data_IF_988371533013
#
_entry.id   IF_988371533013
#
_cell.length_a   1.000
_cell.length_b   1.000
_cell.length_c   1.000
_cell.angle_alpha   90.00
_cell.angle_beta   90.00
_cell.angle_gamma   90.00
#
_symmetry.space_group_name_H-M   'P 1'
#
loop_
_entity.id
_entity.type
_entity.pdbx_description
1 polymer ?
#
# COMPACT_ATOMS: atom_id res chain seq x y z
N UNK A 1 -17.09 35.14 1.27
CA UNK A 1 -15.98 34.55 0.71
C UNK A 1 -15.50 33.94 0.77
N UNK A 2 -16.77 32.84 0.56
CA UNK A 2 -15.87 31.19 0.43
C UNK A 2 -16.87 30.74 -0.47
N UNK A 3 -16.90 30.67 -1.65
CA UNK A 3 -16.60 29.91 -3.09
C UNK A 3 -15.79 29.66 -3.40
N UNK A 4 -15.21 28.15 -3.47
CA UNK A 4 -13.98 27.19 -3.81
C UNK A 4 -13.07 26.74 -3.05
N UNK A 5 -13.67 26.43 -1.23
CA UNK A 5 -12.74 25.76 -0.72
C UNK A 5 -12.71 24.49 -0.73
N UNK A 6 -13.24 23.90 -1.66
CA UNK A 6 -13.04 22.40 -2.43
C UNK A 6 -12.24 21.87 -3.01
N UNK A 7 -11.15 22.57 -3.46
CA UNK A 7 -10.34 22.62 -4.51
C UNK A 7 -8.97 23.25 -4.14
N UNK A 8 -8.81 23.45 -2.99
CA UNK A 8 -7.60 24.66 -2.99
C UNK A 8 -6.03 24.34 -3.24
N UNK A 9 -5.69 22.46 -3.27
CA UNK A 9 -4.71 22.33 -3.44
C UNK A 9 -5.00 20.94 -4.35
N UNK A 10 -3.84 21.14 -5.49
CA UNK A 10 -3.66 20.28 -6.10
C UNK A 10 -2.22 19.71 -6.01
N UNK A 11 -2.15 17.99 -5.84
CA UNK A 11 -1.06 17.49 -6.32
C UNK A 11 0.10 17.23 -7.26
N UNK A 12 0.56 17.75 -7.91
CA UNK A 12 1.29 17.25 -8.96
C UNK A 12 2.42 16.63 -9.19
N UNK A 13 3.02 15.53 -9.84
CA UNK A 13 4.18 14.80 -10.11
C UNK A 13 4.90 15.58 -10.92
N UNK A 14 5.85 16.26 -10.20
CA UNK A 14 7.04 16.79 -11.47
C UNK A 14 7.83 16.04 -11.50
N UNK A 15 8.25 16.19 -13.09
CA UNK A 15 9.86 15.61 -13.70
C UNK A 15 10.81 16.68 -13.27
N UNK A 16 11.60 16.76 -12.61
CA UNK A 16 12.56 17.61 -11.85
C UNK A 16 13.73 17.43 -13.12
N UNK A 17 14.10 18.50 -13.81
CA UNK A 17 14.98 18.76 -15.14
C UNK A 17 14.75 19.47 -16.68
N UNK A 18 15.20 20.38 -16.78
CA UNK A 18 15.06 21.18 -17.69
C UNK A 18 15.22 20.51 -18.42
N UNK A 19 13.97 20.25 -19.35
CA UNK A 19 14.08 19.15 -20.49
C UNK A 19 13.06 17.58 -19.94
N UNK A 20 12.23 17.70 -20.98
CA UNK A 20 10.88 16.54 -20.82
C UNK A 20 12.31 15.31 -21.04
N UNK A 21 13.02 14.98 -20.45
CA UNK A 21 13.76 13.50 -20.56
C UNK A 21 13.06 12.64 -19.62
N UNK A 22 12.72 11.26 -19.97
CA UNK A 22 12.20 9.92 -19.59
C UNK A 22 12.51 9.30 -18.23
N UNK A 23 14.37 10.17 -17.71
CA UNK A 23 15.24 9.86 -16.34
C UNK A 23 15.34 10.87 -15.56
N UNK A 24 14.48 12.04 -15.43
CA UNK A 24 14.25 12.98 -14.74
C UNK A 24 13.42 12.14 -12.98
N UNK A 25 13.79 12.13 -11.97
CA UNK A 25 13.23 11.84 -10.71
C UNK A 25 12.36 12.31 -10.47
N UNK A 26 10.71 11.80 -10.44
CA UNK A 26 9.69 11.94 -10.11
C UNK A 26 9.17 12.57 -8.47
N UNK A 27 9.45 13.49 -8.48
CA UNK A 27 8.59 14.34 -7.47
C UNK A 27 7.22 14.74 -7.10
N UNK A 28 6.84 14.15 -5.81
CA UNK A 28 5.51 14.59 -5.90
C UNK A 28 5.57 16.35 -5.10
N UNK A 29 4.47 17.60 -5.24
CA UNK A 29 4.48 18.18 -5.32
C UNK A 29 3.13 18.60 -5.38
N UNK A 30 3.36 19.41 -3.70
CA UNK A 30 1.79 20.19 -3.18
C UNK A 30 1.74 21.37 -3.80
N UNK A 31 0.86 22.25 -4.45
CA UNK A 31 0.75 23.59 -5.05
C UNK A 31 -1.03 24.12 -4.37
N UNK A 32 -0.68 24.91 -3.69
CA UNK A 32 -1.89 26.20 -3.48
C UNK A 32 -2.47 26.55 -4.64
N UNK A 33 -3.92 25.99 -5.44
CA UNK A 33 -4.77 25.99 -6.54
C UNK A 33 -5.37 27.22 -6.47
N UNK A 34 -4.98 28.10 -5.74
CA UNK A 34 -5.78 29.76 -5.86
C UNK A 34 -4.75 30.39 -6.10
N UNK A 35 -3.75 30.47 -5.20
CA UNK A 35 -2.12 31.50 -5.48
C UNK A 35 -1.31 30.84 -6.67
N UNK A 36 -1.25 29.29 -7.27
CA UNK A 36 -0.72 28.62 -7.96
C UNK A 36 0.93 28.14 -7.78
N UNK A 37 1.25 28.69 -6.06
CA UNK A 37 2.40 28.67 -5.59
C UNK A 37 2.42 27.64 -5.12
N UNK A 38 4.12 27.20 -4.64
CA UNK A 38 4.14 25.89 -3.95
C UNK A 38 3.41 26.35 -2.60
N UNK A 39 3.15 24.76 -2.05
CA UNK A 39 3.03 24.73 -0.59
C UNK A 39 4.78 24.10 0.50
N UNK A 40 5.33 25.37 0.13
CA UNK A 40 6.47 25.17 0.45
C UNK A 40 7.06 24.08 1.45
N UNK A 41 6.63 24.24 2.76
CA UNK A 41 6.87 23.31 3.98
C UNK A 41 6.37 21.70 3.54
N UNK A 42 5.06 21.50 3.52
CA UNK A 42 4.79 20.30 2.87
C UNK A 42 5.64 19.22 2.53
N UNK A 43 5.84 20.19 0.87
CA UNK A 43 6.85 19.93 0.20
C UNK A 43 8.51 19.71 0.56
N UNK A 44 8.54 20.13 1.04
CA UNK A 44 10.15 20.41 1.87
C UNK A 44 10.53 19.15 2.78
N UNK A 45 9.52 19.33 3.48
CA UNK A 45 9.00 17.89 4.69
C UNK A 45 9.13 16.57 3.93
N UNK A 46 8.39 16.09 2.79
CA UNK A 46 8.73 14.63 2.02
C UNK A 46 9.61 14.59 1.46
N UNK A 47 10.33 15.56 0.82
CA UNK A 47 12.11 15.69 0.29
C UNK A 47 12.93 15.31 1.42
N UNK A 48 13.25 16.03 2.81
CA UNK A 48 14.03 15.88 3.30
C UNK A 48 13.70 14.74 4.11
N UNK A 49 12.54 14.53 4.67
CA UNK A 49 12.68 13.39 5.72
C UNK A 49 12.22 11.88 5.05
N UNK A 50 11.42 12.01 3.66
CA UNK A 50 10.49 10.59 2.98
C UNK A 50 11.29 10.57 1.76
N UNK A 51 12.82 11.11 1.55
CA UNK A 51 13.04 11.19 0.19
C UNK A 51 13.66 9.45 -0.35
N UNK A 52 13.38 8.30 0.87
CA UNK A 52 13.78 7.31 0.32
C UNK A 52 12.74 6.64 0.42
N UNK A 53 11.20 6.98 0.41
CA UNK A 53 10.30 6.02 0.50
C UNK A 53 9.86 6.26 -1.03
N UNK A 54 8.65 5.91 -1.43
CA UNK A 54 8.12 5.37 -2.57
C UNK A 54 7.00 6.34 -2.96
N UNK A 55 7.05 6.73 -4.31
CA UNK A 55 6.68 7.80 -4.59
C UNK A 55 4.82 7.92 -4.00
N UNK A 56 4.48 6.65 -3.79
CA UNK A 56 2.91 6.63 -3.76
C UNK A 56 2.56 7.19 -2.01
N UNK A 57 3.81 6.47 -1.43
CA UNK A 57 4.29 7.29 -0.13
C UNK A 57 3.93 8.44 0.18
N UNK A 58 4.63 9.65 -1.14
CA UNK A 58 5.09 10.72 -0.93
C UNK A 58 3.27 11.33 -0.90
N UNK A 59 2.66 10.85 -2.26
CA UNK A 59 1.60 11.33 -2.52
C UNK A 59 0.05 11.13 -1.51
N UNK A 60 0.54 9.82 -0.38
CA UNK A 60 -0.26 9.52 0.56
C UNK A 60 -0.20 10.74 1.61
N UNK A 61 0.74 11.05 2.12
CA UNK A 61 1.61 11.74 2.95
C UNK A 61 1.39 13.23 2.46
N UNK A 62 1.06 13.84 1.43
CA UNK A 62 0.74 15.16 0.74
C UNK A 62 -0.61 15.16 1.09
N UNK A 63 -1.45 14.37 0.22
CA UNK A 63 -3.12 14.25 0.34
C UNK A 63 -3.86 14.62 1.72
N UNK A 64 -2.99 13.96 3.53
CA UNK A 64 -3.08 14.13 4.44
C UNK A 64 -2.91 15.56 4.98
N UNK A 65 -1.94 16.09 4.80
CA UNK A 65 -0.92 17.79 4.41
C UNK A 65 -1.92 18.41 4.15
N UNK A 66 -2.32 18.27 2.64
CA UNK A 66 -3.22 18.69 1.99
C UNK A 66 -4.46 18.93 2.42
N UNK A 67 -5.73 18.18 3.47
CA UNK A 67 -6.41 18.03 4.05
C UNK A 67 -6.05 18.89 5.45
N UNK A 68 -4.98 18.69 6.02
CA UNK A 68 -4.65 19.80 6.70
C UNK A 68 -4.57 21.22 6.50
N UNK A 69 -4.01 21.09 5.73
CA UNK A 69 -4.01 23.00 5.13
C UNK A 69 -5.64 23.34 4.62
N UNK A 70 -6.11 22.67 4.39
CA UNK A 70 -7.88 22.81 4.51
C UNK A 70 -8.34 23.52 5.52
N UNK A 71 -8.42 22.33 6.30
CA UNK A 71 -8.77 22.63 8.00
C UNK A 71 -8.05 24.40 8.45
N UNK A 72 -6.93 24.86 7.74
CA UNK A 72 -6.16 25.86 8.02
C UNK A 72 -6.89 26.81 8.03
N UNK A 73 -7.01 26.99 6.57
CA UNK A 73 -7.98 27.97 6.10
C UNK A 73 -9.14 28.18 6.82
N UNK A 74 -10.01 27.04 6.48
CA UNK A 74 -11.37 27.07 7.36
C UNK A 74 -11.02 27.67 8.90
N UNK A 75 -10.00 27.41 10.00
CA UNK A 75 -9.53 28.18 11.14
C UNK A 75 -9.46 29.12 10.43
N UNK A 76 -8.79 29.91 9.67
CA UNK A 76 -8.18 31.30 9.00
C UNK A 76 -10.00 32.17 9.12
N UNK A 77 -10.73 31.73 8.01
CA UNK A 77 -11.88 32.24 7.07
C UNK A 77 -12.69 32.70 8.45
N UNK A 78 -12.69 31.30 9.67
CA UNK A 78 -13.78 31.62 10.78
C UNK A 78 -13.09 32.32 12.20
N UNK A 79 -12.32 32.23 12.43
CA UNK A 79 -11.10 33.08 13.27
C UNK A 79 -10.07 34.17 12.35
N UNK A 80 -10.07 35.12 11.52
CA UNK A 80 -8.90 35.74 11.28
C UNK A 80 -7.64 35.91 12.25
N UNK A 81 -7.55 36.07 13.15
CA UNK A 81 -6.81 36.27 14.27
C UNK A 81 -5.80 34.87 14.82
N UNK A 82 -6.83 33.60 14.05
CA UNK A 82 -5.90 32.26 14.16
C UNK A 82 -4.59 32.50 13.15
N UNK A 83 -3.45 32.35 14.06
CA UNK A 83 -2.33 32.51 13.43
C UNK A 83 -1.83 30.97 13.00
N UNK A 84 -1.13 30.46 12.12
CA UNK A 84 -1.19 28.78 11.19
C UNK A 84 0.31 28.76 12.07
N UNK A 85 0.59 27.02 12.44
CA UNK A 85 1.51 26.43 12.71
C UNK A 85 2.96 26.94 12.33
N UNK A 86 2.86 26.79 10.88
CA UNK A 86 4.39 27.59 10.63
C UNK A 86 4.94 28.70 11.57
N UNK A 87 4.11 29.78 11.28
CA UNK A 87 4.07 31.61 11.66
C UNK A 87 4.36 31.21 13.14
N UNK A 88 3.53 30.20 14.17
CA UNK A 88 3.98 30.00 15.63
C UNK A 88 5.17 29.28 16.14
N UNK A 89 5.88 28.35 15.39
CA UNK A 89 7.04 27.90 15.07
C UNK A 89 7.78 29.01 14.83
N UNK A 90 7.68 29.43 14.22
CA UNK A 90 8.75 30.73 13.64
C UNK A 90 9.20 31.23 14.70
N UNK A 91 7.95 31.74 15.81
CA UNK A 91 8.05 32.66 16.67
C UNK A 91 8.31 31.98 17.71
N UNK A 92 9.24 30.35 17.78
CA UNK A 92 9.35 29.56 19.17
C UNK A 92 7.97 29.71 20.00
N UNK A 93 7.13 29.45 19.17
CA UNK A 93 5.88 28.40 20.37
C UNK A 93 5.32 27.10 19.70
N UNK A 94 4.30 26.97 20.65
CA UNK A 94 4.17 25.25 19.98
C UNK A 94 2.99 25.48 18.61
N UNK A 95 3.47 24.86 18.23
CA UNK A 95 2.49 24.54 16.17
C UNK A 95 0.85 24.38 16.48
N UNK A 96 0.53 23.39 17.77
CA UNK A 96 -0.99 23.72 17.40
C UNK A 96 -1.00 23.21 19.01
N UNK A 97 -2.17 23.54 19.75
CA UNK A 97 -2.77 23.42 21.03
C UNK A 97 -3.01 22.06 21.13
N UNK A 98 -3.56 21.80 22.22
CA UNK A 98 -4.20 20.53 23.09
C UNK A 98 -5.63 20.78 21.70
N UNK A 99 -6.63 21.70 22.41
CA UNK A 99 -7.61 21.71 22.18
C UNK A 99 -7.62 21.81 20.37
N UNK A 100 -7.06 22.42 19.58
CA UNK A 100 -6.33 22.52 18.26
C UNK A 100 -6.37 20.78 17.56
N UNK A 101 -6.02 20.31 18.23
CA UNK A 101 -5.52 18.38 17.72
C UNK A 101 -6.78 17.75 17.94
N UNK A 102 -7.55 18.15 18.92
CA UNK A 102 -8.64 17.28 19.17
C UNK A 102 -9.79 17.84 18.54
N UNK A 103 -9.72 19.52 17.81
CA UNK A 103 -10.36 19.35 16.46
C UNK A 103 -10.01 18.98 15.73
N UNK A 104 -8.55 18.72 15.16
CA UNK A 104 -8.38 18.19 13.79
C UNK A 104 -8.64 16.54 14.18
N UNK A 105 -8.92 16.38 15.30
CA UNK A 105 -9.02 14.47 15.58
C UNK A 105 -10.20 14.46 14.85
N UNK A 106 -11.09 15.56 15.56
CA UNK A 106 -13.08 15.12 14.78
C UNK A 106 -12.84 15.54 13.24
N UNK A 107 -12.12 16.66 12.83
CA UNK A 107 -12.33 17.07 11.19
C UNK A 107 -12.04 15.60 10.47
N UNK A 108 -10.94 14.83 10.84
CA UNK A 108 -10.39 13.18 10.70
C UNK A 108 -11.60 12.49 10.29
N UNK A 109 -12.14 12.55 11.26
CA UNK A 109 -13.20 11.51 11.09
C UNK A 109 -14.59 12.03 9.78
N UNK A 110 -14.40 13.02 9.60
CA UNK A 110 -15.43 13.50 8.29
C UNK A 110 -15.19 12.52 6.58
N UNK A 111 -16.61 12.10 6.89
CA UNK A 111 -16.46 11.48 5.13
C UNK A 111 -16.27 12.65 3.91
N UNK A 112 -16.16 12.39 2.84
CA UNK A 112 -16.10 12.91 1.71
C UNK A 112 -17.75 13.94 1.76
N UNK A 113 -18.67 13.23 1.90
CA UNK A 113 -19.64 13.76 1.84
C UNK A 113 -20.39 14.88 3.25
N UNK A 114 -20.07 14.80 4.37
CA UNK A 114 -19.60 15.65 5.02
C UNK A 114 -18.72 17.02 4.35
N UNK A 115 -17.61 17.04 4.72
CA UNK A 115 -17.01 17.71 4.02
C UNK A 115 -17.59 18.59 3.12
N UNK A 116 -17.96 17.83 2.06
CA UNK A 116 -18.55 18.67 0.80
C UNK A 116 -19.87 19.75 1.20
N UNK A 117 -20.62 19.32 2.50
CA UNK A 117 -21.63 20.20 3.04
C UNK A 117 -20.94 20.91 3.92
N UNK A 118 -20.01 20.94 4.69
CA UNK A 118 -19.09 22.01 5.11
C UNK A 118 -18.33 22.81 4.37
N UNK A 119 -18.25 22.23 3.21
CA UNK A 119 -17.62 23.48 2.17
C UNK A 119 -18.52 23.89 1.60
N UNK A 120 -19.89 24.17 1.58
CA UNK A 120 -20.97 24.47 0.62
C UNK A 120 -21.14 25.90 1.72
N UNK A 121 -21.63 25.82 2.99
CA UNK A 121 -22.44 26.36 4.08
C UNK A 121 -21.19 27.42 4.44
N UNK A 122 -21.73 28.19 4.43
CA UNK A 122 -21.31 30.07 5.59
C UNK A 122 -22.58 29.75 6.71
N UNK A 123 -23.03 28.99 7.14
CA UNK A 123 -23.56 29.08 8.25
C UNK A 123 -22.92 28.71 9.61
N UNK A 124 -22.95 30.05 10.33
CA UNK A 124 -23.18 30.32 12.03
C UNK A 124 -23.88 29.59 12.66
N UNK A 125 -24.54 28.42 12.48
CA UNK A 125 -25.41 27.59 12.86
C UNK A 125 -25.17 26.63 13.55
N UNK A 126 -24.56 26.36 14.52
CA UNK A 126 -24.51 25.08 15.26
C UNK A 126 -25.25 23.92 14.74
N UNK A 127 -24.70 22.90 13.46
CA UNK A 127 -25.73 21.72 13.23
C UNK A 127 -25.31 20.47 13.77
N UNK A 128 -26.19 19.67 14.48
CA UNK A 128 -25.71 18.07 14.94
C UNK A 128 -25.50 17.93 13.66
N UNK A 129 -24.21 16.90 14.31
CA UNK A 129 -23.80 15.95 13.10
C UNK A 129 -24.45 14.60 12.96
N UNK A 130 -25.20 14.59 11.83
CA UNK A 130 -25.63 13.73 11.20
C UNK A 130 -24.94 12.26 11.30
N UNK A 131 -24.88 11.48 12.42
CA UNK A 131 -24.42 10.19 12.34
C UNK A 131 -25.03 9.43 11.67
N UNK A 132 -23.70 8.91 10.63
CA UNK A 132 -24.13 7.50 9.81
C UNK A 132 -22.88 7.20 8.66
N UNK A 133 -21.85 8.04 8.77
CA UNK A 133 -20.84 7.41 7.72
C UNK A 133 -19.65 8.45 8.07
N UNK A 134 -18.71 7.42 9.52
CA UNK A 134 -17.44 8.08 9.68
C UNK A 134 -16.37 7.65 8.65
N UNK A 135 -14.95 8.64 8.22
CA UNK A 135 -14.13 7.25 7.57
C UNK A 135 -14.18 6.15 8.34
N UNK A 136 -12.93 5.24 8.00
CA UNK A 136 -12.44 4.23 8.26
C UNK A 136 -11.08 4.79 9.39
N UNK A 137 -11.17 4.08 10.69
CA UNK A 137 -10.33 4.32 11.97
C UNK A 137 -8.72 4.54 11.20
N UNK A 138 -8.09 3.31 10.45
CA UNK A 138 -7.22 3.61 9.72
C UNK A 138 -6.90 4.73 8.69
N UNK A 139 -7.44 5.41 8.41
CA UNK A 139 -7.81 6.49 7.35
C UNK A 139 -7.70 7.89 8.21
N UNK A 140 -8.37 7.92 9.29
CA UNK A 140 -8.61 9.50 10.08
C UNK A 140 -7.15 9.23 11.39
N UNK A 141 -6.72 7.93 11.82
CA UNK A 141 -5.36 7.64 12.20
C UNK A 141 -4.03 8.06 11.45
N UNK A 142 -4.15 7.43 10.10
CA UNK A 142 -3.04 8.32 8.95
C UNK A 142 -2.90 9.36 8.97
N UNK A 143 -3.75 9.98 8.66
CA UNK A 143 -4.32 12.19 8.84
C UNK A 143 -3.64 12.60 9.92
N UNK A 144 -3.95 11.83 11.44
CA UNK A 144 -3.57 12.37 12.43
C UNK A 144 -2.24 12.28 12.57
N UNK A 145 -1.51 10.93 12.70
CA UNK A 145 -0.19 10.60 12.42
C UNK A 145 0.95 11.35 11.27
N UNK A 146 0.04 11.00 9.81
CA UNK A 146 1.27 12.26 9.46
C UNK A 146 1.11 13.71 9.42
N UNK A 147 0.39 14.66 10.27
CA UNK A 147 0.25 15.67 10.72
C UNK A 147 0.92 15.88 11.68
N UNK A 148 1.28 14.62 12.76
CA UNK A 148 1.89 14.68 13.91
C UNK A 148 3.09 14.50 13.84
N UNK A 149 3.81 13.88 12.83
CA UNK A 149 4.98 14.18 12.15
C UNK A 149 5.84 15.19 11.70
N UNK A 150 4.84 15.79 10.91
CA UNK A 150 5.41 16.89 9.97
C UNK A 150 5.19 18.06 11.03
N UNK A 151 4.22 18.33 11.94
CA UNK A 151 4.53 19.08 12.69
C UNK A 151 5.90 19.23 13.87
N UNK A 152 5.91 17.64 14.44
CA UNK A 152 6.98 17.16 14.68
C UNK A 152 8.34 17.82 14.07
N UNK A 153 8.43 17.32 12.92
CA UNK A 153 9.82 18.07 11.90
C UNK A 153 9.59 19.41 11.81
N UNK A 154 8.67 19.90 11.60
CA UNK A 154 8.26 21.62 11.69
C UNK A 154 8.57 22.64 12.69
N UNK A 155 8.66 21.80 13.90
CA UNK A 155 8.94 22.44 15.17
C UNK A 155 10.59 22.02 15.17
N UNK A 156 11.07 20.86 14.63
CA UNK A 156 12.69 20.74 14.67
C UNK A 156 13.57 21.32 13.68
N UNK A 157 12.63 21.62 12.65
CA UNK A 157 13.21 22.01 11.21
C UNK A 157 13.58 23.92 11.54
N UNK A 158 12.87 24.39 12.08
CA UNK A 158 12.64 25.67 12.15
C UNK A 158 13.22 26.45 13.92
N UNK A 159 13.07 25.36 14.53
CA UNK A 159 13.64 25.82 15.72
C UNK A 159 15.56 25.20 16.11
N UNK A 160 15.62 24.10 15.78
CA UNK A 160 17.02 23.01 15.67
C UNK A 160 18.07 23.48 14.72
N UNK A 161 17.19 23.99 13.39
CA UNK A 161 18.01 24.06 11.58
C UNK A 161 18.48 25.73 11.96
N UNK A 162 18.36 26.65 13.15
CA UNK A 162 18.85 27.37 13.31
C UNK A 162 20.34 27.88 13.43
N UNK A 163 21.54 28.89 12.93
CA UNK A 163 22.52 28.81 12.68
C UNK A 163 22.71 29.22 14.48
N UNK A 164 23.83 28.39 15.15
CA UNK A 164 23.80 28.66 16.67
C UNK A 164 22.47 28.70 17.47
N UNK A 165 22.29 27.78 17.47
CA UNK A 165 20.83 26.88 18.85
C UNK A 165 21.23 27.51 20.10
N UNK A 166 20.47 28.22 21.05
CA UNK A 166 21.10 28.06 22.51
C UNK A 166 20.12 26.73 22.84
N UNK A 167 20.53 26.41 24.39
CA UNK A 167 20.83 25.45 24.64
C UNK A 167 19.17 25.69 25.24
N UNK A 168 18.68 26.36 25.75
CA UNK A 168 17.29 26.53 25.91
C UNK A 168 16.35 26.75 25.17
N UNK A 169 16.32 26.68 23.86
CA UNK A 169 16.17 26.75 22.64
C UNK A 169 15.84 25.15 22.04
N UNK A 170 16.68 24.60 22.55
CA UNK A 170 16.76 23.04 22.02
C UNK A 170 15.89 22.60 23.45
N UNK A 171 15.61 22.69 24.47
CA UNK A 171 14.84 21.88 25.46
C UNK A 171 13.41 22.69 24.84
N UNK A 172 13.44 23.60 24.75
CA UNK A 172 11.99 24.32 24.25
C UNK A 172 11.71 23.02 23.17
N UNK A 173 12.26 23.34 22.02
CA UNK A 173 11.43 22.16 21.14
C UNK A 173 11.79 20.60 21.47
N UNK A 174 12.30 19.97 22.19
CA UNK A 174 12.27 19.00 22.79
C UNK A 174 10.35 19.13 23.55
N UNK A 175 10.60 19.64 24.49
CA UNK A 175 9.54 20.26 25.61
C UNK A 175 7.90 20.09 24.21
N UNK A 176 8.44 20.88 23.09
CA UNK A 176 6.85 21.12 22.33
C UNK A 176 6.71 19.80 21.29
N UNK A 177 7.82 19.24 20.94
CA UNK A 177 8.11 17.93 20.32
C UNK A 177 6.83 16.66 20.84
N UNK A 178 7.49 16.37 22.77
CA UNK A 178 6.37 15.72 23.53
C UNK A 178 5.39 16.09 23.64
N UNK A 179 5.18 17.76 23.85
CA UNK A 179 3.32 18.15 23.71
C UNK A 179 2.60 17.57 22.72
N UNK A 180 2.99 18.02 21.47
CA UNK A 180 2.37 17.71 20.61
C UNK A 180 2.24 16.30 20.14
N UNK A 181 3.16 15.46 20.04
CA UNK A 181 3.15 13.90 20.27
C UNK A 181 2.12 13.14 21.39
N UNK A 182 2.56 13.87 22.31
CA UNK A 182 1.64 12.91 23.40
C UNK A 182 0.11 13.38 23.39
N UNK A 183 -0.29 14.68 22.80
CA UNK A 183 -1.60 15.03 22.36
C UNK A 183 -2.29 14.53 21.24
N UNK A 184 -1.83 13.89 19.99
CA UNK A 184 -1.55 13.46 18.85
C UNK A 184 -1.77 11.74 19.60
N UNK A 185 -0.78 11.24 20.13
CA UNK A 185 -0.90 9.76 20.56
C UNK A 185 -3.22 9.63 21.13
N UNK A 186 -3.08 10.68 22.28
CA UNK A 186 -4.21 10.79 23.07
C UNK A 186 -5.74 10.13 21.57
N UNK A 187 -5.11 10.96 20.36
CA UNK A 187 -6.33 11.04 19.73
C UNK A 187 -6.57 9.73 18.93
N UNK A 188 -5.32 9.04 18.58
CA UNK A 188 -5.09 7.53 18.32
C UNK A 188 -6.75 6.94 18.73
N UNK A 189 -7.18 6.45 17.31
CA UNK A 189 -8.64 5.55 17.91
C UNK A 189 -7.76 3.73 17.48
N UNK A 190 -8.47 2.71 18.69
CA UNK A 190 -8.12 1.39 18.55
C UNK A 190 -9.58 0.99 18.00
N UNK A 191 -9.50 0.55 17.01
CA UNK A 191 -10.63 -0.64 16.46
C UNK A 191 -10.01 -2.08 17.47
N UNK A 192 -11.45 -2.56 18.20
CA UNK A 192 -11.01 -4.27 18.71
C UNK A 192 -11.33 -5.27 18.05
N UNK A 193 -11.37 -4.81 16.24
CA UNK A 193 -12.24 -5.56 15.69
C UNK A 193 -10.89 -6.87 15.48
N UNK A 194 -11.31 -7.70 15.27
CA UNK A 194 -10.09 -8.51 14.87
C UNK A 194 -9.90 -8.52 13.29
N UNK A 195 -8.59 -8.24 12.75
CA UNK A 195 -7.94 -8.40 11.33
C UNK A 195 -8.95 -8.79 10.39
N UNK A 196 -9.33 -8.08 9.28
CA UNK A 196 -9.96 -9.00 8.78
C UNK A 196 -9.47 -9.67 7.85
N UNK A 197 -10.26 -11.15 7.50
CA UNK A 197 -9.74 -12.25 7.21
C UNK A 197 -9.95 -11.67 5.54
N UNK A 198 -8.25 -11.42 4.90
CA UNK A 198 -8.70 -11.83 2.99
C UNK A 198 -7.98 -12.84 2.27
N UNK A 199 -8.28 -13.97 2.66
CA UNK A 199 -7.08 -15.33 2.93
C UNK A 199 -8.43 -15.60 2.24
N UNK A 200 -8.95 -17.11 0.75
CA UNK A 200 -9.81 -17.31 0.46
C UNK A 200 -9.72 -18.84 1.27
N UNK A 201 -10.85 -19.09 1.72
CA UNK A 201 -11.37 -20.70 2.11
C UNK A 201 -10.72 -21.93 1.17
N UNK A 202 -11.24 -22.91 1.66
CA UNK A 202 -10.75 -24.20 0.87
C UNK A 202 -11.74 -24.65 -0.16
N UNK A 203 -12.93 -23.95 0.01
CA UNK A 203 -14.00 -23.96 -1.17
C UNK A 203 -14.00 -23.02 -2.11
N UNK A 204 -13.85 -21.76 -1.54
CA UNK A 204 -13.22 -20.50 -2.52
C UNK A 204 -11.95 -21.14 -3.45
N UNK A 205 -10.95 -21.92 -2.47
CA UNK A 205 -9.68 -21.93 -3.28
C UNK A 205 -9.76 -23.38 -4.04
N UNK A 206 -10.50 -24.38 -4.00
CA UNK A 206 -10.74 -24.79 -5.06
C UNK A 206 -11.56 -24.45 -6.09
N UNK A 207 -12.85 -23.77 -6.35
CA UNK A 207 -13.46 -22.84 -7.18
C UNK A 207 -12.16 -22.13 -8.13
N UNK A 208 -11.19 -21.60 -7.44
CA UNK A 208 -10.48 -20.78 -7.95
C UNK A 208 -9.43 -21.60 -8.84
N UNK A 209 -8.73 -22.22 -8.18
CA UNK A 209 -8.24 -23.64 -8.90
C UNK A 209 -8.68 -24.21 -9.76
N UNK A 210 -10.01 -24.92 -10.24
CA UNK A 210 -10.94 -25.05 -11.22
C UNK A 210 -11.08 -23.64 -11.92
N UNK A 211 -11.18 -22.86 -12.04
CA UNK A 211 -11.57 -22.00 -12.77
C UNK A 211 -9.88 -21.40 -14.00
N UNK A 212 -9.34 -21.28 -12.73
CA UNK A 212 -7.66 -20.94 -13.59
C UNK A 212 -6.95 -22.35 -14.55
N UNK A 213 -7.70 -24.07 -13.89
CA UNK A 213 -7.66 -25.15 -14.84
C UNK A 213 -8.49 -25.08 -16.12
N UNK A 214 -10.15 -24.86 -15.82
CA UNK A 214 -10.33 -24.69 -16.91
C UNK A 214 -10.59 -24.02 -17.91
N UNK A 215 -11.37 -23.80 -19.25
CA UNK A 215 -11.56 -22.80 -20.11
C UNK A 215 -13.05 -21.94 -20.13
N UNK A 216 -13.22 -22.07 -18.62
CA UNK A 216 -15.18 -21.41 -18.30
C UNK A 216 -14.63 -19.90 -18.45
N UNK A 217 -13.44 -19.70 -17.54
CA UNK A 217 -13.60 -17.40 -17.03
C UNK A 217 -12.81 -17.67 -18.06
N UNK A 218 -11.87 -17.99 -18.41
CA UNK A 218 -10.12 -17.44 -19.18
C UNK A 218 -10.70 -18.48 -20.77
N UNK A 219 -10.84 -17.94 -22.07
CA UNK A 219 -11.09 -18.68 -22.93
C UNK A 219 -9.53 -19.26 -23.70
N UNK A 220 -9.77 -20.37 -24.16
CA UNK A 220 -8.67 -21.55 -24.81
C UNK A 220 -7.84 -20.52 -26.01
N UNK A 221 -6.98 -19.60 -25.36
CA UNK A 221 -6.33 -18.24 -26.22
C UNK A 221 -4.74 -18.19 -25.74
N UNK A 222 -4.13 -17.54 -26.32
CA UNK A 222 -2.43 -17.14 -25.95
C UNK A 222 -2.84 -16.19 -24.99
N UNK A 223 -3.74 -15.25 -24.99
CA UNK A 223 -4.05 -14.14 -23.96
C UNK A 223 -4.99 -14.82 -22.39
N UNK A 224 -5.93 -15.57 -23.19
CA UNK A 224 -6.35 -16.43 -21.80
C UNK A 224 -5.68 -17.56 -21.47
N UNK A 225 -4.80 -18.08 -21.63
CA UNK A 225 -3.73 -19.17 -21.08
C UNK A 225 -2.48 -18.40 -20.24
N UNK A 226 -2.32 -17.44 -20.80
CA UNK A 226 -1.29 -16.53 -20.02
C UNK A 226 -1.87 -15.47 -18.93
N UNK A 227 -3.27 -15.19 -18.71
CA UNK A 227 -4.03 -15.03 -17.65
C UNK A 227 -4.67 -15.62 -16.41
N UNK A 228 -4.65 -17.02 -16.73
CA UNK A 228 -4.44 -18.07 -15.83
C UNK A 228 -3.05 -18.63 -15.62
N UNK A 229 -1.92 -18.30 -16.61
CA UNK A 229 -0.62 -18.53 -15.72
C UNK A 229 -0.26 -17.50 -14.68
N UNK A 230 -0.89 -16.32 -15.32
CA UNK A 230 -0.61 -15.04 -14.42
C UNK A 230 -1.37 -15.20 -12.40
N UNK A 231 -2.98 -15.99 -12.84
CA UNK A 231 -3.21 -16.52 -11.88
C UNK A 231 -2.55 -17.02 -10.74
N UNK A 232 -2.59 -18.51 -11.46
CA UNK A 232 -1.64 -19.51 -10.95
C UNK A 232 -0.19 -19.26 -10.06
N UNK A 233 0.46 -18.38 -10.97
CA UNK A 233 1.57 -17.75 -10.51
C UNK A 233 1.37 -16.80 -9.55
N UNK A 234 0.00 -16.19 -9.10
CA UNK A 234 0.38 -15.20 -8.00
C UNK A 234 0.28 -15.86 -6.64
N UNK A 235 -1.24 -16.70 -6.63
CA UNK A 235 -1.12 -18.06 -5.98
C UNK A 235 0.18 -18.51 -5.38
N UNK A 236 0.53 -19.59 -5.73
CA UNK A 236 1.75 -20.23 -5.88
C UNK A 236 2.95 -19.83 -5.62
N UNK A 237 3.00 -18.38 -5.91
CA UNK A 237 4.25 -17.19 -5.19
C UNK A 237 4.16 -16.79 -4.17
N UNK A 238 2.71 -16.43 -4.02
CA UNK A 238 2.55 -15.22 -3.09
C UNK A 238 2.94 -14.23 -3.20
N UNK A 239 3.39 -13.70 -4.30
CA UNK A 239 4.39 -12.46 -4.40
C UNK A 239 3.17 -11.29 -4.49
N UNK A 240 3.23 -9.94 -4.36
CA UNK A 240 2.43 -8.95 -4.54
C UNK A 240 2.41 -8.33 -5.91
N UNK A 241 1.68 -7.70 -6.44
CA UNK A 241 1.03 -7.37 -7.45
C UNK A 241 2.26 -6.72 -8.62
N UNK A 242 2.58 -5.86 -7.80
CA UNK A 242 4.08 -5.12 -8.43
C UNK A 242 5.09 -5.78 -8.80
N UNK A 243 5.44 -7.00 -7.97
CA UNK A 243 6.51 -7.60 -7.52
C UNK A 243 6.23 -8.56 -9.15
N UNK A 244 4.94 -9.28 -8.69
CA UNK A 244 4.80 -10.15 -10.23
C UNK A 244 4.99 -9.39 -12.00
N UNK A 245 4.47 -8.08 -11.90
CA UNK A 245 4.53 -7.11 -12.76
C UNK A 245 6.26 -7.17 -13.18
N UNK A 246 7.21 -6.96 -12.16
CA UNK A 246 8.62 -6.78 -12.29
C UNK A 246 9.75 -7.88 -12.53
N UNK A 247 9.24 -8.82 -12.32
CA UNK A 247 9.71 -10.49 -12.88
C UNK A 247 10.08 -10.50 -14.44
N UNK A 248 11.70 -10.67 -14.41
CA UNK A 248 11.59 -11.00 -15.54
C UNK A 248 11.85 -12.68 -15.82
N UNK A 249 11.91 -12.71 -17.85
CA UNK A 249 12.57 -14.00 -18.07
C UNK A 249 13.76 -14.31 -17.38
N UNK A 250 14.81 -13.65 -16.99
CA UNK A 250 16.27 -14.26 -16.28
C UNK A 250 15.88 -14.51 -14.87
N UNK A 251 15.35 -13.99 -14.07
CA UNK A 251 14.87 -14.47 -13.49
C UNK A 251 13.86 -15.67 -12.44
N UNK A 252 13.10 -16.32 -13.63
CA UNK A 252 13.12 -17.64 -13.57
C UNK A 252 14.15 -18.72 -13.78
N UNK A 253 14.96 -19.37 -12.76
CA UNK A 253 15.61 -20.29 -12.50
C UNK A 253 15.21 -21.65 -12.76
N UNK A 254 15.40 -22.68 -13.33
CA UNK A 254 15.10 -23.81 -13.36
C UNK A 254 16.38 -24.58 -12.92
N UNK A 255 15.75 -25.80 -12.35
CA UNK A 255 16.78 -26.89 -11.97
C UNK A 255 18.32 -25.95 -10.88
N UNK A 256 18.14 -25.13 -10.24
CA UNK A 256 19.59 -23.99 -9.54
C UNK A 256 19.51 -24.98 -8.29
N UNK A 257 20.82 -24.94 -8.51
CA UNK A 257 22.05 -25.27 -7.01
C UNK A 257 22.09 -24.35 -5.73
N UNK A 258 21.17 -25.07 -5.34
CA UNK A 258 21.10 -23.96 -3.79
C UNK A 258 22.41 -24.57 -2.87
N UNK A 259 22.52 -25.90 -3.02
CA UNK A 259 23.64 -25.80 -2.40
C UNK A 259 24.59 -27.93 -3.25
N UNK A 260 25.26 -28.05 -2.70
CA UNK A 260 25.77 -29.32 -3.71
C UNK A 260 24.96 -30.38 -3.45
N UNK A 261 24.49 -30.27 -5.12
CA UNK A 261 23.76 -31.64 -4.95
C UNK A 261 22.24 -31.85 -4.62
N UNK A 262 21.78 -30.11 -3.97
CA UNK A 262 20.40 -29.99 -4.21
C UNK A 262 20.16 -28.81 -5.19
N UNK A 263 19.07 -29.31 -5.70
CA UNK A 263 18.60 -28.42 -6.89
C UNK A 263 17.23 -28.30 -6.91
N UNK A 264 16.99 -26.74 -6.68
CA UNK A 264 15.54 -26.15 -6.58
C UNK A 264 14.99 -25.66 -7.52
N UNK A 265 13.67 -25.21 -8.23
CA UNK A 265 13.29 -24.19 -8.99
C UNK A 265 12.89 -22.81 -8.06
N UNK A 266 13.13 -21.76 -8.57
CA UNK A 266 13.42 -20.31 -8.22
C UNK A 266 13.06 -19.37 -9.01
N UNK A 267 12.38 -18.41 -8.84
CA UNK A 267 12.01 -17.15 -8.69
C UNK A 267 12.85 -15.83 -8.11
N UNK A 268 13.99 -15.16 -9.33
CA UNK A 268 14.66 -14.20 -8.20
C UNK A 268 13.96 -13.00 -8.15
N UNK A 269 13.29 -12.63 -7.24
CA UNK A 269 12.11 -11.43 -7.05
C UNK A 269 13.15 -9.96 -6.54
N UNK A 270 13.68 -9.16 -7.67
CA UNK A 270 14.31 -8.14 -6.90
C UNK A 270 14.07 -6.76 -7.04
N UNK A 271 13.98 -6.18 -6.16
CA UNK A 271 13.89 -4.69 -5.80
C UNK A 271 14.43 -3.69 -7.06
N UNK A 272 13.43 -3.18 -8.03
CA UNK A 272 14.14 -2.30 -8.82
C UNK A 272 13.67 -0.95 -8.93
N UNK A 273 13.62 0.08 -7.89
CA UNK A 273 12.95 0.95 -8.02
C UNK A 273 13.31 2.10 -9.44
N UNK A 274 12.54 2.35 -10.19
CA UNK A 274 12.91 3.18 -11.21
C UNK A 274 13.39 2.81 -12.56
N UNK A 275 12.80 1.54 -12.71
CA UNK A 275 14.02 0.96 -13.95
C UNK A 275 13.63 1.60 -14.98
N UNK A 276 14.46 1.63 -15.70
CA UNK A 276 14.88 2.40 -17.21
C UNK A 276 14.11 1.26 -18.57
N UNK A 277 14.56 0.36 -17.49
CA UNK A 277 13.81 -0.47 -19.27
C UNK A 277 12.40 -0.44 -18.53
N UNK A 278 11.41 -0.56 -17.89
CA UNK A 278 10.37 -0.55 -17.79
C UNK A 278 9.73 0.43 -18.11
N UNK A 279 8.83 0.34 -19.44
CA UNK A 279 8.15 1.08 -20.61
C UNK A 279 6.71 2.12 -19.64
N UNK A 280 6.70 1.17 -18.82
CA UNK A 280 5.02 1.73 -18.38
C UNK A 280 4.76 3.19 -17.55
N UNK A 281 3.89 3.69 -17.84
CA UNK A 281 3.59 4.95 -17.39
C UNK A 281 3.30 4.94 -16.10
N UNK A 282 2.93 3.77 -15.61
CA UNK A 282 2.67 3.65 -14.02
C UNK A 282 3.71 2.36 -13.66
N UNK A 283 4.72 2.77 -13.47
CA UNK A 283 5.72 1.85 -13.06
C UNK A 283 4.92 0.94 -11.74
N UNK A 284 5.08 -0.42 -11.30
CA UNK A 284 4.60 -0.99 -10.20
C UNK A 284 5.53 -1.07 -9.21
N UNK A 285 5.25 -0.13 -8.07
CA UNK A 285 6.30 -0.64 -6.81
C UNK A 285 6.65 -1.77 -6.60
N UNK A 286 7.29 -2.42 -6.17
CA UNK A 286 7.79 -3.80 -5.26
C UNK A 286 7.94 -3.24 -3.65
N UNK A 287 7.44 -3.39 -3.01
CA UNK A 287 7.32 -2.93 -1.40
C UNK A 287 7.74 -4.17 -0.64
N UNK A 288 8.61 -5.22 -1.16
CA UNK A 288 9.23 -6.25 -0.28
C UNK A 288 10.37 -6.37 -0.70
N UNK A 289 11.50 -7.13 0.50
CA UNK A 289 12.66 -7.22 0.30
C UNK A 289 12.88 -8.29 -1.14
N UNK A 290 14.46 -7.69 -1.56
CA UNK A 290 14.52 -8.67 -2.41
C UNK A 290 15.05 -10.03 -2.11
N UNK A 291 14.40 -11.36 -2.87
CA UNK A 291 15.22 -12.68 -2.69
C UNK A 291 14.09 -13.88 -3.32
N UNK A 292 14.50 -14.96 -3.34
CA UNK A 292 14.69 -16.00 -3.95
C UNK A 292 13.32 -17.25 -3.38
N UNK A 293 12.44 -16.84 -4.52
CA UNK A 293 11.02 -17.90 -3.82
C UNK A 293 11.68 -19.11 -4.82
N UNK A 294 11.43 -19.75 -3.85
CA UNK A 294 11.04 -21.34 -4.24
C UNK A 294 9.74 -21.41 -5.27
N UNK A 295 9.67 -22.23 -6.01
CA UNK A 295 8.24 -22.65 -6.69
C UNK A 295 8.84 -24.36 -7.43
N UNK A 296 7.95 -24.67 -7.51
CA UNK A 296 6.80 -25.94 -8.12
C UNK A 296 7.79 -26.38 -9.42
N UNK A 297 7.93 -27.45 -9.52
CA UNK A 297 8.83 -28.20 -10.97
C UNK A 297 7.34 -27.51 -12.01
N UNK A 298 6.70 -28.21 -12.08
CA UNK A 298 5.65 -27.75 -12.68
C UNK A 298 5.32 -26.12 -12.93
N UNK A 299 5.08 -25.41 -12.25
CA UNK A 299 5.28 -23.83 -12.52
C UNK A 299 6.18 -23.48 -13.21
N UNK A 300 7.35 -23.89 -12.71
CA UNK A 300 8.35 -23.61 -13.91
C UNK A 300 8.36 -24.25 -14.71
N UNK A 301 8.62 -24.97 -15.20
CA UNK A 301 8.01 -25.71 -16.63
C UNK A 301 7.59 -25.01 -17.39
N UNK A 302 6.06 -24.38 -16.84
CA UNK A 302 4.99 -23.86 -17.60
C UNK A 302 5.06 -22.36 -18.03
N UNK A 303 5.81 -21.57 -16.83
CA UNK A 303 6.86 -20.38 -17.42
C UNK A 303 7.91 -20.32 -18.49
N UNK A 304 8.77 -21.39 -18.24
CA UNK A 304 9.46 -21.32 -19.71
C UNK A 304 9.02 -21.99 -20.98
N UNK A 305 7.66 -22.43 -20.94
CA UNK A 305 7.15 -22.52 -22.00
C UNK A 305 6.65 -21.53 -22.25
N UNK A 306 5.74 -20.84 -21.84
CA UNK A 306 5.44 -19.55 -22.01
C UNK A 306 6.45 -18.84 -22.58
N UNK A 307 7.47 -18.34 -21.78
CA UNK A 307 8.62 -17.57 -22.25
C UNK A 307 9.28 -18.43 -23.59
N UNK A 308 9.26 -19.08 -23.95
CA UNK A 308 9.83 -19.71 -25.09
C UNK A 308 9.12 -19.73 -26.65
N UNK A 309 7.90 -20.10 -25.78
CA UNK A 309 6.83 -20.10 -27.02
C UNK A 309 5.88 -18.86 -27.00
N UNK A 310 4.26 -18.42 -26.64
CA UNK A 310 3.76 -17.62 -25.90
C UNK A 310 3.97 -16.15 -26.24
N UNK A 311 4.81 -15.99 -25.35
CA UNK A 311 5.62 -14.79 -24.92
C UNK A 311 5.93 -14.10 -25.98
N UNK A 312 7.31 -15.07 -26.69
CA UNK A 312 7.83 -14.54 -27.60
C UNK A 312 7.45 -14.32 -28.97
N UNK A 313 6.43 -14.86 -29.17
CA UNK A 313 5.59 -14.52 -30.79
C UNK A 313 4.86 -13.80 -30.39
N UNK A 314 4.10 -13.16 -29.09
CA UNK A 314 3.65 -12.15 -28.72
C UNK A 314 4.33 -10.69 -28.93
N UNK A 315 5.93 -10.51 -28.76
CA UNK A 315 6.67 -9.92 -28.91
C UNK A 315 6.84 -9.78 -30.28
N UNK A 316 7.04 -10.73 -30.75
CA UNK A 316 7.64 -10.58 -32.49
C UNK A 316 6.58 -10.00 -33.32
N UNK A 317 5.49 -10.06 -33.04
CA UNK A 317 4.25 -9.85 -33.45
C UNK A 317 3.92 -8.04 -33.35
N UNK A 318 5.04 -7.56 -32.31
CA UNK A 318 4.83 -6.03 -32.31
C UNK A 318 5.77 -5.40 -33.05
N UNK A 319 4.94 -4.41 -33.67
CA UNK A 319 5.79 -3.72 -34.72
C UNK A 319 6.68 -2.33 -34.39
N UNK A 320 6.29 -2.26 -32.53
CA UNK A 320 6.54 -0.70 -31.85
C UNK A 320 7.21 -0.99 -30.99
N UNK A 321 7.56 -2.34 -30.48
CA UNK A 321 8.61 -2.39 -29.18
C UNK A 321 9.77 -2.85 -29.52
N UNK A 322 10.70 -2.35 -28.52
CA UNK A 322 12.17 -2.46 -28.45
C UNK A 322 12.15 -3.93 -27.68
N UNK A 323 13.23 -5.01 -27.95
CA UNK A 323 13.06 -6.01 -26.91
C UNK A 323 13.17 -5.44 -25.23
N UNK A 324 12.53 -6.50 -24.57
CA UNK A 324 12.39 -6.33 -23.24
C UNK A 324 12.55 -7.30 -22.48
N UNK A 325 12.71 -7.25 -20.90
CA UNK A 325 13.11 -8.21 -19.68
C UNK A 325 11.57 -8.63 -19.07
N UNK A 326 11.04 -7.94 -18.90
CA UNK A 326 9.70 -8.88 -18.54
C UNK A 326 8.89 -9.78 -18.73
N UNK A 327 8.45 -10.54 -17.94
CA UNK A 327 8.04 -11.64 -17.81
C UNK A 327 6.71 -11.95 -18.62
N UNK A 328 5.73 -11.60 -18.09
CA UNK A 328 4.28 -11.13 -18.51
C UNK A 328 4.14 -10.29 -19.72
N UNK A 329 3.84 -10.74 -20.73
CA UNK A 329 3.38 -9.42 -21.74
C UNK A 329 1.88 -9.61 -22.40
N UNK A 330 1.35 -8.50 -22.87
CA UNK A 330 -0.04 -8.39 -23.81
C UNK A 330 0.01 -8.78 -24.93
N UNK A 331 -1.30 -10.18 -25.11
CA UNK A 331 -1.54 -10.73 -26.21
C UNK A 331 -2.16 -10.79 -27.47
N UNK A 332 -2.32 -8.95 -27.34
CA UNK A 332 -3.54 -8.63 -28.19
C UNK A 332 -3.54 -7.35 -28.27
N UNK A 333 -4.52 -6.29 -29.29
CA UNK A 333 -4.54 -5.64 -29.42
C UNK A 333 -3.20 -4.37 -29.92
N UNK A 334 -3.82 -2.92 -29.44
CA UNK A 334 -2.40 -2.29 -29.59
C UNK A 334 -1.23 -1.80 -29.04
N UNK A 335 -1.14 -2.63 -27.96
CA UNK A 335 -0.43 -3.04 -26.53
C UNK A 335 0.12 -4.36 -26.38
N UNK A 336 -0.01 -5.32 -27.95
CA UNK A 336 0.18 -6.30 -28.35
C UNK A 336 2.21 -6.63 -27.85
N UNK A 337 2.68 -7.44 -27.20
CA UNK A 337 3.88 -7.44 -26.85
C UNK A 337 4.74 -6.66 -25.74
N UNK A 338 3.76 -5.71 -25.51
CA UNK A 338 3.74 -4.60 -24.20
C UNK A 338 4.18 -5.12 -23.18
N UNK A 339 4.69 -5.23 -21.86
CA UNK A 339 4.61 -5.48 -20.46
C UNK A 339 3.01 -4.92 -19.79
N UNK A 340 2.43 -6.32 -19.16
CA UNK A 340 1.12 -6.40 -18.56
C UNK A 340 1.58 -4.71 -17.64
N UNK A 341 0.43 -3.94 -16.94
CA UNK A 341 0.13 -3.05 -16.50
C UNK A 341 -0.74 -3.54 -15.41
N UNK A 342 -0.40 -2.90 -14.18
CA UNK A 342 -1.16 -2.99 -13.07
C UNK A 342 -2.92 -3.36 -13.21
N UNK A 343 -3.44 -2.44 -14.36
CA UNK A 343 -4.14 -2.23 -14.89
C UNK A 343 -4.93 -3.30 -15.30
N UNK A 344 -4.34 -4.17 -16.42
CA UNK A 344 -4.35 -5.34 -16.95
C UNK A 344 -4.33 -6.21 -16.32
N UNK A 345 -3.52 -6.43 -15.10
CA UNK A 345 -3.68 -7.48 -13.73
C UNK A 345 -5.16 -7.47 -13.05
N UNK A 346 -5.26 -5.99 -12.54
CA UNK A 346 -6.96 -6.11 -11.82
C UNK A 346 -7.67 -6.47 -12.76
N UNK A 347 -7.83 -6.36 -14.15
CA UNK A 347 -8.93 -6.74 -14.95
C UNK A 347 -9.16 -8.30 -15.04
N UNK A 348 -7.48 -9.28 -14.70
CA UNK A 348 -7.64 -10.34 -14.77
C UNK A 348 -7.93 -10.85 -13.62
N UNK A 349 -7.89 -10.51 -12.44
CA UNK A 349 -8.69 -10.60 -10.93
C UNK A 349 -10.09 -10.43 -11.05
N UNK A 350 -10.58 -9.49 -11.41
CA UNK A 350 -11.61 -9.44 -11.48
C UNK A 350 -12.84 -10.11 -12.38
N UNK A 351 -12.44 -10.81 -13.43
CA UNK A 351 -12.92 -11.76 -14.10
C UNK A 351 -13.41 -13.17 -13.13
N UNK A 352 -11.63 -13.38 -12.47
CA UNK A 352 -12.22 -14.39 -11.29
C UNK A 352 -13.16 -13.97 -9.84
N UNK A 353 -12.93 -12.22 -9.63
CA UNK A 353 -14.26 -12.08 -8.79
C UNK A 353 -15.17 -12.00 -9.10
N UNK A 354 -15.86 -12.49 -10.45
CA UNK A 354 -17.36 -12.62 -11.17
C UNK A 354 -17.56 -14.15 -10.50
N UNK A 355 -16.48 -14.88 -10.34
CA UNK A 355 -17.21 -16.42 -9.63
C UNK A 355 -17.95 -16.44 -8.81
N UNK A 356 -18.96 -16.94 -8.81
CA UNK A 356 -20.45 -17.38 -7.64
C UNK A 356 -18.98 -17.50 -6.05
N UNK A 357 -19.96 -16.78 -5.32
CA UNK A 357 -19.43 -17.28 -3.84
C UNK A 357 -17.75 -16.13 -3.93
N UNK A 358 -17.13 -16.16 -4.70
CA UNK A 358 -15.79 -14.95 -4.54
C UNK A 358 -16.66 -13.77 -3.78
N UNK A 359 -15.46 -13.45 -2.62
CA UNK A 359 -15.76 -12.31 -1.71
C UNK A 359 -15.45 -11.23 -2.42
N UNK A 360 -16.35 -9.69 -1.75
CA UNK A 360 -16.73 -8.74 -2.70
C UNK A 360 -14.92 -8.06 -2.64
N UNK A 361 -13.95 -8.55 -0.99
CA UNK A 361 -12.71 -7.65 -1.34
C UNK A 361 -11.68 -8.21 -1.71
N UNK A 362 -12.07 -9.28 -2.84
CA UNK A 362 -11.12 -10.34 -3.40
C UNK A 362 -10.14 -9.63 -4.58
N UNK A 363 -8.86 -9.80 -4.42
CA UNK A 363 -7.98 -8.71 -5.32
C UNK A 363 -6.69 -9.52 -4.91
N UNK A 364 -5.77 -9.10 -5.89
CA UNK A 364 -4.46 -10.10 -5.95
C UNK A 364 -3.58 -9.68 -4.92
N UNK A 365 -3.96 -9.00 -3.48
CA UNK A 365 -3.26 -9.20 -2.56
C UNK A 365 -3.83 -10.63 -2.21
N UNK A 366 -5.38 -10.29 -2.12
CA UNK A 366 -6.01 -11.97 -1.24
C UNK A 366 -5.41 -13.24 -1.70
N UNK A 367 -4.48 -13.43 -3.01
CA UNK A 367 -4.18 -14.96 -3.12
C UNK A 367 -2.61 -14.72 -2.51
N UNK A 368 -2.31 -13.63 -2.38
CA UNK A 368 -1.10 -13.40 -1.38
C UNK A 368 -1.22 -14.24 0.20
N UNK A 369 -2.23 -13.56 0.43
CA UNK A 369 -2.75 -13.96 1.56
C UNK A 369 -3.44 -15.22 2.06
N UNK A 370 -3.91 -16.25 1.02
CA UNK A 370 -4.61 -17.50 0.72
C UNK A 370 -2.84 -18.28 0.85
N UNK A 371 -2.28 -17.95 0.13
CA UNK A 371 -0.49 -18.99 -0.09
C UNK A 371 0.08 -18.79 1.47
N UNK A 372 0.05 -17.62 2.10
CA UNK A 372 0.62 -17.34 3.46
C UNK A 372 0.22 -18.29 4.58
N UNK A 373 -1.44 -17.82 4.25
CA UNK A 373 -1.82 -19.14 5.28
C UNK A 373 -2.03 -20.47 5.16
N UNK A 374 -1.64 -20.80 4.04
CA UNK A 374 -1.88 -22.44 3.67
C UNK A 374 -0.33 -23.20 4.19
N UNK A 375 0.97 -21.77 4.25
CA UNK A 375 2.42 -22.35 4.60
C UNK A 375 1.78 -22.27 6.12
N UNK A 376 1.39 -21.72 6.67
CA UNK A 376 1.40 -21.59 7.79
C UNK A 376 1.13 -22.62 8.57
N UNK A 377 -0.53 -23.03 7.66
CA UNK A 377 -0.90 -24.43 8.32
C UNK A 377 0.03 -25.14 8.50
N UNK A 378 0.42 -25.85 7.26
CA UNK A 378 1.06 -26.72 6.78
C UNK A 378 2.64 -26.66 7.68
N UNK A 379 3.11 -25.55 8.35
CA UNK A 379 4.28 -25.43 9.38
C UNK A 379 3.74 -26.07 10.20
N UNK A 380 2.72 -25.38 11.36
CA UNK A 380 2.06 -25.75 12.24
C UNK A 380 2.35 -27.12 12.43
N UNK A 381 1.23 -27.74 11.44
CA UNK A 381 0.85 -29.07 11.55
C UNK A 381 2.05 -30.11 11.93
N UNK A 382 2.89 -29.89 10.72
CA UNK A 382 4.48 -30.33 10.53
C UNK A 382 5.82 -29.74 12.18
N UNK A 383 4.89 -28.76 13.18
CA UNK A 383 5.87 -28.29 14.26
C UNK A 383 7.05 -27.78 13.35
N UNK A 384 6.94 -26.97 13.02
CA UNK A 384 8.16 -25.89 12.61
C UNK A 384 8.07 -24.53 12.86
N UNK A 385 8.93 -23.44 13.07
CA UNK A 385 9.05 -22.50 13.25
C UNK A 385 7.99 -21.95 12.02
N UNK A 386 6.77 -21.56 12.54
CA UNK A 386 6.12 -20.61 11.66
C UNK A 386 6.51 -19.47 10.87
N UNK A 387 6.93 -18.83 12.12
CA UNK A 387 7.37 -17.31 12.20
C UNK A 387 8.66 -16.95 10.88
N UNK A 388 9.26 -18.10 10.94
CA UNK A 388 10.91 -17.80 10.53
C UNK A 388 10.49 -17.92 8.73
N UNK A 389 10.04 -18.90 8.68
CA UNK A 389 9.07 -19.83 7.26
C UNK A 389 8.27 -18.74 6.68
N UNK A 390 7.37 -17.86 7.67
CA UNK A 390 6.66 -16.64 6.99
C UNK A 390 7.71 -15.52 6.60
N UNK A 391 8.65 -15.34 7.02
CA UNK A 391 9.24 -14.11 7.46
C UNK A 391 10.49 -14.13 5.96
N UNK A 392 10.67 -15.46 5.63
CA UNK A 392 11.85 -15.96 4.22
C UNK A 392 10.58 -15.66 3.49
N UNK A 393 9.08 -16.93 3.39
CA UNK A 393 8.64 -17.13 1.98
C UNK A 393 7.80 -15.32 1.81
N UNK A 394 7.49 -14.67 3.02
CA UNK A 394 6.86 -13.73 2.58
C UNK A 394 8.11 -12.49 2.42
N UNK A 395 9.40 -12.43 2.31
CA UNK A 395 10.25 -11.46 2.11
C UNK A 395 10.18 -10.07 3.19
N UNK A 396 9.38 -10.49 4.62
CA UNK A 396 9.68 -9.22 5.09
C UNK A 396 10.77 -9.06 6.12
N UNK A 397 11.22 -8.35 6.96
CA UNK A 397 12.29 -7.65 7.59
C UNK A 397 11.68 -8.27 8.54
N UNK A 398 13.41 -9.04 9.62
CA UNK A 398 12.80 -9.81 11.07
C UNK A 398 11.84 -9.45 12.12
N UNK A 399 11.96 -7.70 11.79
CA UNK A 399 11.33 -6.81 13.29
C UNK A 399 9.78 -6.82 12.50
N UNK A 400 9.40 -7.30 11.66
CA UNK A 400 8.10 -7.63 10.69
C UNK A 400 7.10 -8.46 12.15
N UNK A 401 5.81 -7.50 12.22
CA UNK A 401 4.77 -8.13 12.82
C UNK A 401 3.71 -9.36 12.02
N UNK A 402 4.01 -8.52 10.65
CA UNK A 402 3.33 -9.39 9.38
C UNK A 402 2.83 -11.38 9.83
N UNK A 403 3.99 -11.38 10.35
CA UNK A 403 3.85 -13.18 10.43
C UNK A 403 2.85 -13.29 11.34
N UNK A 404 2.74 -12.39 12.45
CA UNK A 404 2.21 -12.92 13.51
C UNK A 404 0.60 -12.90 13.23
N UNK A 405 0.14 -12.14 12.62
CA UNK A 405 -1.50 -12.38 11.79
C UNK A 405 -1.65 -13.74 11.16
N UNK A 406 -0.55 -14.72 10.73
CA UNK A 406 -1.37 -15.57 10.48
C UNK A 406 -0.87 -16.52 11.57
N UNK A 407 -0.17 -16.64 12.56
CA UNK A 407 -0.08 -17.09 13.82
C UNK A 407 -1.18 -17.24 14.64
N UNK A 408 -1.83 -15.97 15.04
CA UNK A 408 -2.59 -15.60 15.57
C UNK A 408 -4.16 -16.01 15.15
N UNK A 409 -4.25 -16.09 13.95
CA UNK A 409 -5.56 -17.07 13.34
C UNK A 409 -5.48 -18.72 13.44
N UNK A 410 -4.47 -19.04 13.34
CA UNK A 410 -4.28 -20.39 13.53
C UNK A 410 -4.66 -20.64 14.90
N UNK A 411 -4.03 -20.28 16.09
CA UNK A 411 -4.03 -20.32 17.60
C UNK A 411 -5.81 -19.40 17.85
N UNK A 412 -6.23 -18.98 17.05
CA UNK A 412 -7.70 -18.89 17.48
C UNK A 412 -8.70 -19.56 17.02
N UNK A 413 -8.37 -20.58 15.77
CA UNK A 413 -9.34 -21.67 14.81
C UNK A 413 -8.87 -23.12 15.76
N UNK A 414 -7.54 -23.04 16.29
CA UNK A 414 -7.40 -24.62 17.22
C UNK A 414 -7.57 -23.86 18.76
N UNK A 415 -8.13 -23.19 18.99
CA UNK A 415 -9.07 -22.68 20.40
C UNK A 415 -10.24 -23.09 20.39
N UNK A 416 -10.56 -22.71 18.97
CA UNK A 416 -11.55 -22.84 19.04
C UNK A 416 -12.74 -24.44 18.84
N UNK A 417 -11.89 -25.26 17.89
CA UNK A 417 -11.65 -26.49 18.11
C UNK A 417 -11.34 -27.23 19.48
N UNK A 418 -10.92 -27.08 20.17
CA UNK A 418 -10.45 -27.51 21.66
C UNK A 418 -11.63 -27.13 22.64
N UNK A 419 -12.03 -25.56 22.06
CA UNK A 419 -13.62 -25.25 23.10
C UNK A 419 -14.76 -26.57 22.47
N UNK A 420 -14.74 -27.14 21.41
CA UNK A 420 -15.89 -27.58 21.05
C UNK A 420 -15.58 -29.32 21.08
N UNK A 421 -14.11 -29.56 21.26
CA UNK A 421 -14.02 -30.87 22.15
C UNK A 421 -14.69 -31.42 23.58
N UNK A 422 -13.94 -30.17 23.93
CA UNK A 422 -14.72 -30.17 25.19
C UNK A 422 -15.63 -30.03 25.61
N UNK A 423 -16.79 -29.40 24.93
CA UNK A 423 -17.88 -28.95 24.91
C UNK A 423 -18.62 -30.55 24.81
N UNK A 424 -18.23 -31.29 23.34
CA UNK A 424 -18.48 -33.08 23.38
C UNK A 424 -18.47 -33.69 24.55
N UNK A 425 -17.41 -33.30 25.26
CA UNK A 425 -17.16 -34.30 26.10
C UNK A 425 -17.91 -34.20 27.51
N UNK A 426 -18.10 -32.71 27.79
CA UNK A 426 -18.84 -32.25 28.80
C UNK A 426 -20.38 -32.80 28.59
N UNK A 427 -21.14 -33.21 27.07
CA UNK A 427 -22.44 -33.71 26.71
C UNK A 427 -22.22 -34.97 27.05
N UNK A 428 -20.98 -35.44 26.64
CA UNK A 428 -21.48 -37.18 26.56
C UNK A 428 -21.17 -37.47 28.40
N UNK A 429 -20.74 -36.89 29.19
CA UNK A 429 -21.08 -36.94 30.85
C UNK A 429 -22.63 -36.35 31.35
N UNK A 430 -23.24 -36.08 30.49
CA UNK A 430 -24.79 -35.80 30.82
C UNK A 430 -25.83 -36.81 30.81
#
# INVERSE_FOLDING_TARGET
MIKNLTAQTRILIEEIGSGVNKRSVRRAVLLDTRSGLLCEFPTLYVYRNLGQKSHNTHLAILRDLAFYLEWSLIKISRNPNWITPETRVKNNSLALTRREIDEFSGWCDFSSKELARIRSTDNTKLHSIPSSTLVDISTSNARLRNLCNYLVWLTQDFIEGVLNIDDNSLVKSEKYKNIIYEAFEKNYKSDKKPAPVYSLDSNQTATFLQAISSNSIFPNTNHGNRDKLIARFLYETGLRSGECLKVTCTDIKYNYEIRPGKFINVIRVRHKPNDNADSRTKEPLSKTLSGDVSVSKALAADLIKYITNERRLAISLSTKIKEHPYLFVCHSGRTIGEPISQRNLNRIISKLKSLKDFPKWFSPHSLRHTHLTEIANIAHEKGKDVRSILIQRGRWANTSTMPSRYSQRHIIDQAAELIEERDRILDSLK
#
